data_IF_273382741730
#
_entry.id   IF_273382741730
#
_cell.length_a   1.000
_cell.length_b   1.000
_cell.length_c   1.000
_cell.angle_alpha   90.00
_cell.angle_beta   90.00
_cell.angle_gamma   90.00
#
_symmetry.space_group_name_H-M   'P 1'
#
loop_
_entity.id
_entity.type
_entity.pdbx_description
1 polymer ?
#
# COMPACT_ATOMS: atom_id res chain seq x y z
N UNK A 1 -3.02 -16.86 10.12
CA UNK A 1 -2.66 -15.27 9.97
C UNK A 1 -3.21 -14.02 10.27
N UNK A 2 -2.21 -13.49 10.94
CA UNK A 2 -2.98 -12.43 11.74
C UNK A 2 -2.97 -10.92 10.98
N UNK A 3 -4.65 -10.33 10.43
CA UNK A 3 -5.20 -9.67 10.58
C UNK A 3 -4.20 -8.59 11.78
N UNK A 4 -3.07 -7.74 11.72
CA UNK A 4 -2.75 -7.51 13.08
C UNK A 4 -3.24 -6.19 12.86
N UNK A 5 -4.31 -5.50 13.51
CA UNK A 5 -4.79 -4.19 14.06
C UNK A 5 -3.42 -3.21 14.73
N UNK A 6 -2.62 -4.36 15.55
CA UNK A 6 -1.57 -3.49 15.68
C UNK A 6 -0.45 -3.48 15.02
N UNK A 7 -0.26 -3.52 13.96
CA UNK A 7 0.78 -3.42 13.17
C UNK A 7 0.64 -2.12 12.09
N UNK A 8 -0.93 -1.43 11.96
CA UNK A 8 -1.54 -0.16 11.26
C UNK A 8 -1.43 0.54 12.29
N UNK A 9 -0.46 1.12 12.86
CA UNK A 9 -0.50 2.30 13.95
C UNK A 9 0.16 3.31 13.25
N UNK A 10 0.43 4.79 13.67
CA UNK A 10 1.30 5.83 13.59
C UNK A 10 2.54 5.68 13.48
N UNK A 11 2.62 4.76 14.65
CA UNK A 11 4.23 5.00 14.93
C UNK A 11 5.11 3.74 14.00
N UNK A 12 4.11 3.05 13.34
CA UNK A 12 4.78 2.15 12.41
C UNK A 12 4.95 2.85 10.67
N UNK A 13 4.35 4.14 10.96
CA UNK A 13 4.26 4.70 9.29
C UNK A 13 5.87 5.14 8.41
N UNK A 14 6.48 4.70 7.97
CA UNK A 14 7.72 5.10 7.43
C UNK A 14 7.55 6.42 6.11
N UNK A 15 6.14 6.44 5.86
CA UNK A 15 6.34 7.38 3.72
C UNK A 15 5.16 6.73 3.14
N UNK A 16 4.93 7.64 2.37
CA UNK A 16 3.74 7.67 1.79
C UNK A 16 4.09 7.88 0.15
N UNK A 17 3.48 7.37 -0.73
CA UNK A 17 3.15 7.91 -2.34
C UNK A 17 2.10 8.79 -2.94
N UNK A 18 2.19 9.26 -3.43
CA UNK A 18 1.17 10.12 -4.03
C UNK A 18 1.24 11.36 -3.31
N UNK A 19 -0.12 12.27 -3.56
CA UNK A 19 -0.39 13.82 -2.71
C UNK A 19 -0.79 13.17 -1.44
N UNK A 20 -0.29 13.99 -0.47
CA UNK A 20 -0.94 13.47 1.26
C UNK A 20 -2.17 14.20 1.10
N UNK A 21 -2.29 14.69 0.52
CA UNK A 21 -4.04 15.91 0.69
C UNK A 21 -4.78 15.03 -0.49
N UNK A 22 -4.35 14.52 -1.42
CA UNK A 22 -5.15 13.08 -2.14
C UNK A 22 -4.92 12.22 -2.37
N UNK A 23 -5.10 11.35 -1.17
CA UNK A 23 -5.37 9.85 -1.50
C UNK A 23 -3.96 9.13 -1.54
N UNK A 24 -3.18 9.60 -0.55
CA UNK A 24 -1.55 8.52 -0.65
C UNK A 24 -2.12 7.62 -0.70
N UNK A 25 -0.99 6.09 -0.85
CA UNK A 25 -0.76 5.07 -0.65
C UNK A 25 0.12 5.16 0.63
N UNK A 26 0.22 4.71 1.93
CA UNK A 26 0.38 5.06 3.09
C UNK A 26 1.31 3.41 3.30
N UNK A 27 2.81 3.80 3.44
CA UNK A 27 3.59 2.48 4.34
C UNK A 27 4.24 2.43 5.36
N UNK A 28 3.90 1.17 6.20
CA UNK A 28 4.49 0.51 7.27
C UNK A 28 5.31 -0.28 7.34
N UNK A 29 6.02 0.18 8.10
CA UNK A 29 6.82 -1.23 8.95
C UNK A 29 7.26 -0.79 10.34
N UNK A 30 7.71 -2.54 10.96
CA UNK A 30 8.14 -2.66 11.89
C UNK A 30 9.30 -3.58 12.40
N UNK A 31 10.51 -3.25 12.41
CA UNK A 31 11.22 -3.84 13.16
C UNK A 31 11.38 -5.06 14.40
N UNK A 32 11.36 -6.03 14.23
CA UNK A 32 10.95 -7.26 15.36
C UNK A 32 12.87 -7.09 16.33
N UNK A 33 12.30 -7.73 17.52
CA UNK A 33 13.70 -7.60 18.10
C UNK A 33 14.87 -8.77 17.35
N UNK A 34 14.41 -10.02 16.37
CA UNK A 34 15.05 -10.55 15.98
C UNK A 34 15.52 -10.45 14.59
N UNK A 35 15.38 -8.92 14.34
CA UNK A 35 15.77 -8.47 12.94
C UNK A 35 15.03 -8.80 11.85
N UNK A 36 13.58 -9.19 12.09
CA UNK A 36 12.82 -9.68 11.38
C UNK A 36 11.74 -8.40 11.17
N UNK A 37 11.71 -8.03 9.63
CA UNK A 37 11.17 -6.64 9.16
C UNK A 37 9.50 -7.17 8.82
N UNK A 38 8.50 -6.48 9.62
CA UNK A 38 7.01 -6.70 9.20
C UNK A 38 6.79 -5.36 8.23
N UNK A 39 5.74 -5.96 7.40
CA UNK A 39 5.70 -4.74 6.90
C UNK A 39 4.53 -4.91 6.08
N UNK A 40 4.17 -3.53 5.45
CA UNK A 40 2.42 -3.65 4.37
C UNK A 40 2.44 -1.99 4.26
N UNK A 41 1.42 -1.95 3.24
CA UNK A 41 0.85 -0.72 3.01
C UNK A 41 -0.75 -0.46 2.56
N UNK A 42 -1.27 0.73 2.96
CA UNK A 42 -2.99 1.19 2.79
C UNK A 42 -3.13 2.06 1.60
N UNK A 43 -3.71 1.16 0.31
CA UNK A 43 -3.73 1.97 -0.88
C UNK A 43 -5.27 2.56 -0.28
N UNK A 44 -5.26 4.04 -0.41
CA UNK A 44 -6.63 4.66 -0.50
C UNK A 44 -7.10 4.73 -1.72
N UNK A 45 -8.73 4.70 -1.95
CA UNK A 45 -9.31 5.15 -3.23
C UNK A 45 -10.36 6.53 -3.08
N UNK A 46 -10.65 7.15 -3.83
CA UNK A 46 -11.73 8.61 -3.91
C UNK A 46 -13.15 7.21 -4.23
N UNK A 47 -13.82 6.66 -2.87
CA UNK A 47 -15.07 6.50 -2.67
C UNK A 47 -15.60 7.40 -2.58
N UNK A 48 -16.92 7.44 -3.82
CA UNK A 48 -17.59 8.51 -4.10
C UNK A 48 -19.33 8.43 -4.08
N UNK A 49 -18.97 7.15 -2.93
CA UNK A 49 -20.86 7.41 -2.36
C UNK A 49 -21.25 5.74 -2.64
N UNK A 50 -20.80 5.11 -3.71
CA UNK A 50 -21.50 3.17 -3.62
C UNK A 50 -20.41 2.43 -3.49
N UNK A 51 -20.83 1.67 -2.28
CA UNK A 51 -20.25 0.38 -1.85
C UNK A 51 -20.47 -0.94 -2.62
N UNK A 52 -19.61 -1.14 -3.69
CA UNK A 52 -19.34 -2.59 -4.22
C UNK A 52 -19.63 -1.70 -6.02
N UNK A 53 -19.53 -0.69 -6.04
CA UNK A 53 -18.63 -0.59 -7.20
C UNK A 53 -17.73 0.09 -7.42
N UNK A 54 -16.89 0.69 -6.97
CA UNK A 54 -15.31 0.96 -6.95
C UNK A 54 -14.65 -0.38 -6.69
N UNK A 55 -14.62 -1.87 -7.27
CA UNK A 55 -14.19 -2.90 -7.36
C UNK A 55 -12.56 -2.64 -7.43
N UNK A 56 -11.52 -1.58 -7.23
CA UNK A 56 -10.37 -1.79 -7.12
C UNK A 56 -10.03 -2.37 -6.46
N UNK A 57 -9.18 -4.02 -6.66
CA UNK A 57 -8.85 -5.01 -5.99
C UNK A 57 -7.91 -4.10 -4.88
N UNK A 58 -7.08 -3.20 -5.49
CA UNK A 58 -5.88 -2.61 -5.08
C UNK A 58 -6.08 -1.68 -3.60
N UNK A 59 -7.18 -1.48 -3.27
CA UNK A 59 -7.58 -0.76 -2.08
C UNK A 59 -8.33 -1.28 -0.57
N UNK A 60 -7.38 -0.42 0.38
CA UNK A 60 -7.65 -1.00 1.39
C UNK A 60 -5.78 -1.61 2.57
N UNK A 61 -6.17 -2.01 3.30
CA UNK A 61 -5.03 -2.73 4.12
C UNK A 61 -4.48 -3.74 3.28
N UNK A 62 -2.97 -4.10 2.99
CA UNK A 62 -2.24 -5.42 2.14
C UNK A 62 -2.07 -6.29 3.31
N UNK A 63 -2.05 -7.38 2.84
CA UNK A 63 -1.42 -8.03 3.75
C UNK A 63 -0.48 -7.68 4.23
N UNK A 64 -0.11 -7.90 5.26
CA UNK A 64 1.41 -8.07 6.15
C UNK A 64 2.23 -8.96 6.19
N UNK A 65 3.62 -8.55 5.76
CA UNK A 65 4.06 -9.93 5.58
C UNK A 65 5.36 -9.31 6.18
N UNK A 66 6.25 -10.45 6.44
CA UNK A 66 7.66 -9.95 7.20
C UNK A 66 8.76 -10.75 6.31
N UNK A 67 9.83 -10.10 6.21
CA UNK A 67 11.46 -10.36 5.67
C UNK A 67 12.14 -9.52 6.46
N UNK A 68 13.65 -10.32 6.40
CA UNK A 68 14.42 -9.59 6.93
C UNK A 68 15.26 -9.05 6.04
N UNK A 69 14.93 -8.88 4.79
CA UNK A 69 15.62 -8.07 3.55
C UNK A 69 15.05 -7.23 3.04
N UNK A 70 13.60 -6.65 3.26
CA UNK A 70 12.76 -5.63 3.31
C UNK A 70 13.30 -4.40 2.94
N UNK A 71 13.35 -3.60 1.74
CA UNK A 71 13.44 -2.39 0.97
C UNK A 71 12.08 -1.53 0.48
N UNK A 72 12.70 -0.59 0.90
CA UNK A 72 11.92 0.71 -0.06
C UNK A 72 12.67 2.07 -0.38
N UNK A 73 12.44 1.67 -1.55
CA UNK A 73 13.65 2.98 -2.09
C UNK A 73 13.01 3.75 -3.25
N UNK A 74 13.54 4.65 -3.66
CA UNK A 74 13.48 5.22 -5.30
C UNK A 74 14.22 4.91 -5.78
N UNK A 75 13.75 4.11 -7.31
CA UNK A 75 14.61 3.72 -8.03
C UNK A 75 13.91 4.72 -9.59
N UNK A 76 14.86 5.13 -10.05
CA UNK A 76 14.25 5.73 -11.52
C UNK A 76 12.88 6.51 -11.43
N UNK A 77 13.01 7.38 -10.90
CA UNK A 77 11.84 8.15 -10.20
C UNK A 77 10.54 7.66 -10.27
N UNK A 78 10.35 6.32 -10.01
CA UNK A 78 9.52 5.63 -9.12
C UNK A 78 9.98 4.53 -7.77
N UNK A 79 8.81 4.40 -7.06
CA UNK A 79 9.36 4.04 -5.80
C UNK A 79 9.51 2.05 -6.13
N UNK A 80 10.51 1.24 -5.27
CA UNK A 80 10.42 -0.15 -5.60
C UNK A 80 10.30 -0.32 -4.24
N UNK A 81 9.10 -0.84 -4.04
CA UNK A 81 9.05 -2.15 -2.42
C UNK A 81 9.42 -3.55 -2.68
N UNK A 82 10.51 -4.42 -1.98
CA UNK A 82 10.48 -5.57 -2.15
C UNK A 82 11.27 -6.13 -0.90
N UNK A 83 11.18 -7.46 -1.16
CA UNK A 83 12.12 -8.35 0.45
C UNK A 83 12.22 -9.69 -0.60
N UNK A 84 13.12 -9.93 -1.60
CA UNK A 84 13.58 -11.23 -1.87
C UNK A 84 13.73 -12.05 -1.65
N UNK A 85 13.91 -12.34 -0.25
CA UNK A 85 13.47 -13.93 0.85
C UNK A 85 12.58 -14.27 -0.06
N UNK A 86 11.48 -13.40 0.20
CA UNK A 86 9.66 -13.81 -0.20
C UNK A 86 9.32 -13.97 -1.42
N UNK A 87 10.32 -13.79 -2.69
CA UNK A 87 10.04 -13.32 -3.85
C UNK A 87 9.25 -12.10 -4.09
N UNK A 88 9.32 -10.90 -3.03
CA UNK A 88 8.14 -10.22 -3.22
C UNK A 88 8.57 -8.46 -4.18
N UNK A 89 7.93 -8.22 -4.49
CA UNK A 89 8.65 -6.85 -5.53
C UNK A 89 7.10 -6.18 -5.87
N UNK A 90 7.05 -5.33 -5.64
CA UNK A 90 5.78 -3.90 -5.54
C UNK A 90 6.68 -2.55 -6.11
N UNK A 91 6.69 -2.36 -7.42
CA UNK A 91 6.69 -1.46 -8.02
C UNK A 91 5.58 0.02 -8.41
N UNK A 92 6.06 0.99 -7.51
CA UNK A 92 4.79 2.27 -7.57
C UNK A 92 5.42 3.03 -8.55
N UNK A 93 4.56 3.69 -9.63
CA UNK A 93 4.51 4.66 -10.55
C UNK A 93 5.01 6.07 -9.74
N UNK A 94 4.62 6.41 -8.47
CA UNK A 94 5.29 7.75 -8.03
C UNK A 94 6.28 7.32 -6.84
N UNK A 95 7.18 8.43 -6.76
CA UNK A 95 8.31 8.56 -5.80
C UNK A 95 7.57 8.09 -4.08
N UNK A 96 8.55 7.75 -3.09
CA UNK A 96 8.24 7.72 -2.12
C UNK A 96 8.74 8.88 -1.21
N UNK A 97 7.68 9.53 -0.51
CA UNK A 97 7.97 10.37 0.28
C UNK A 97 8.46 9.60 1.81
N UNK A 98 9.84 9.25 1.91
CA UNK A 98 10.12 9.03 3.36
C UNK A 98 9.89 9.69 4.32
N UNK A 99 9.10 9.18 5.67
CA UNK A 99 9.24 10.18 6.97
C UNK A 99 10.41 9.82 7.71
N UNK A 100 10.62 10.85 8.28
CA UNK A 100 12.09 10.99 9.25
C UNK A 100 11.37 11.13 10.52
N UNK A 101 12.49 11.18 11.78
CA UNK A 101 12.19 11.97 12.90
C UNK A 101 11.52 13.00 12.97
N UNK A 102 12.29 14.24 12.32
CA UNK A 102 11.81 15.49 11.77
C UNK A 102 11.00 15.76 11.34
N UNK A 103 10.00 14.70 10.76
CA UNK A 103 8.18 14.39 10.45
C UNK A 103 7.48 15.64 10.58
N UNK A 104 6.74 16.35 10.18
CA UNK A 104 6.02 17.23 11.31
C UNK A 104 4.64 16.04 11.58
N UNK A 105 4.51 16.34 12.93
CA UNK A 105 3.14 15.77 14.11
C UNK A 105 1.72 16.15 13.08
N UNK A 106 1.80 17.07 12.00
CA UNK A 106 0.51 17.14 11.39
C UNK A 106 0.96 16.24 9.72
N UNK A 107 1.71 16.04 9.45
CA UNK A 107 2.12 14.96 8.37
C UNK A 107 1.33 13.94 8.57
N UNK A 108 2.05 13.21 9.98
CA UNK A 108 1.85 11.35 10.61
C UNK A 108 0.45 11.68 10.87
N UNK A 109 -0.12 12.37 11.67
CA UNK A 109 -1.97 13.44 11.58
C UNK A 109 -2.73 12.86 10.45
N UNK A 110 -2.66 12.86 9.35
CA UNK A 110 -3.27 13.23 8.06
C UNK A 110 -2.77 11.84 7.76
N UNK A 111 -1.32 11.19 7.66
CA UNK A 111 -1.68 9.69 6.90
C UNK A 111 -2.10 8.59 8.21
N UNK A 112 -2.54 9.22 9.27
CA UNK A 112 -3.03 8.39 10.26
C UNK A 112 -4.46 8.17 9.68
N UNK A 113 -4.82 9.39 9.15
CA UNK A 113 -6.27 8.84 8.99
C UNK A 113 -7.07 8.04 8.55
N UNK A 114 -5.57 7.52 7.50
CA UNK A 114 -5.99 6.19 6.67
C UNK A 114 -6.47 4.71 7.04
N UNK A 115 -5.36 4.87 8.33
CA UNK A 115 -5.66 3.62 9.57
C UNK A 115 -7.23 3.58 9.62
N UNK A 116 -7.60 4.79 10.15
CA UNK A 116 -9.46 5.03 10.38
C UNK A 116 -10.21 4.94 9.54
N UNK A 117 -9.90 4.97 8.33
CA UNK A 117 -10.55 5.34 7.28
C UNK A 117 -10.80 3.35 6.49
N UNK A 118 -9.62 2.81 6.52
CA UNK A 118 -9.49 1.86 5.89
C UNK A 118 -9.12 0.70 6.41
N UNK A 119 -10.58 0.32 7.43
CA UNK A 119 -10.59 -1.06 8.25
C UNK A 119 -10.45 -2.37 8.04
N UNK A 120 -10.73 -2.89 6.10
CA UNK A 120 -10.76 -4.18 5.76
C UNK A 120 -9.43 -3.78 4.76
N UNK A 121 -9.11 -5.14 4.43
CA UNK A 121 -7.87 -5.97 3.83
C UNK A 121 -8.32 -5.49 2.51
N UNK A 122 -7.57 -5.45 1.78
CA UNK A 122 -6.97 -5.41 -0.46
C UNK A 122 -8.14 -6.84 -0.63
N UNK A 123 -9.10 -7.07 -1.07
CA UNK A 123 -9.91 -7.70 -1.40
C UNK A 123 -9.79 -8.08 -2.74
N UNK A 124 -8.85 -9.01 -3.19
CA UNK A 124 -8.79 -9.73 -4.54
C UNK A 124 -9.93 -10.71 -4.60
N UNK A 125 -10.24 -11.79 -3.28
CA UNK A 125 -10.86 -12.51 -3.13
C UNK A 125 -12.18 -12.48 -3.53
N UNK A 126 -12.82 -10.68 -3.21
CA UNK A 126 -14.17 -10.49 -2.75
C UNK A 126 -14.58 -10.49 -4.46
N UNK A 127 -13.93 -10.09 -5.36
CA UNK A 127 -14.08 -9.71 -6.65
C UNK A 127 -14.62 -10.86 -7.15
N UNK A 128 -15.31 -10.82 -8.20
CA UNK A 128 -16.17 -11.71 -8.74
C UNK A 128 -15.44 -12.27 -9.88
N UNK A 129 -15.53 -13.51 -10.39
CA UNK A 129 -14.66 -13.91 -11.66
C UNK A 129 -14.60 -12.98 -12.71
N UNK A 130 -16.02 -12.27 -13.08
CA UNK A 130 -15.76 -11.19 -13.91
C UNK A 130 -15.26 -9.76 -13.83
N UNK A 131 -14.80 -9.91 -12.54
CA UNK A 131 -14.60 -8.19 -11.92
C UNK A 131 -13.10 -9.20 -11.91
N UNK A 132 -12.65 -9.72 -12.25
CA UNK A 132 -10.96 -10.23 -12.14
C UNK A 132 -10.65 -10.29 -13.26
N UNK A 133 -11.18 -10.93 -13.92
CA UNK A 133 -11.03 -10.50 -15.80
C UNK A 133 -11.33 -9.14 -16.26
N UNK A 134 -12.47 -8.72 -16.02
CA UNK A 134 -11.91 -7.27 -16.14
C UNK A 134 -10.96 -6.54 -15.99
N UNK A 135 -10.22 -6.96 -15.27
CA UNK A 135 -8.90 -5.81 -14.15
C UNK A 135 -8.25 -6.45 -14.96
N UNK A 136 -7.74 -7.90 -15.68
CA UNK A 136 -6.64 -8.48 -16.02
C UNK A 136 -6.75 -7.65 -17.19
N UNK A 137 -8.47 -8.14 -18.65
CA UNK A 137 -7.97 -7.26 -19.64
C UNK A 137 -7.74 -5.97 -19.52
N UNK A 138 -8.44 -5.08 -18.30
CA UNK A 138 -8.08 -3.44 -17.92
C UNK A 138 -6.52 -3.14 -18.09
N UNK A 139 -5.75 -3.97 -17.25
CA UNK A 139 -4.52 -3.80 -17.12
C UNK A 139 -3.85 -4.54 -18.25
N UNK A 140 -3.90 -5.55 -19.23
CA UNK A 140 -3.90 -6.00 -20.79
C UNK A 140 -3.85 -4.82 -21.78
N UNK A 141 -5.19 -3.66 -21.55
CA UNK A 141 -5.17 -2.66 -22.59
C UNK A 141 -4.57 -1.40 -21.81
N UNK A 142 -3.97 -1.10 -20.60
CA UNK A 142 -3.32 0.19 -20.03
C UNK A 142 -1.79 -0.30 -20.88
N UNK A 143 -1.65 -1.35 -20.97
CA UNK A 143 -0.21 -2.20 -21.05
C UNK A 143 -0.51 -2.21 -22.66
N UNK A 144 -1.43 -2.39 -23.62
CA UNK A 144 -1.26 -2.46 -24.95
C UNK A 144 -1.68 -1.38 -26.26
N UNK A 145 -2.01 -0.30 -25.29
CA UNK A 145 -2.16 1.11 -26.17
C UNK A 145 -0.39 1.97 -25.79
N UNK A 146 0.88 1.26 -26.80
CA UNK A 146 1.07 2.31 -28.07
C UNK A 146 0.88 1.31 -29.14
N UNK A 147 -0.01 1.57 -30.09
CA UNK A 147 0.68 3.15 -30.90
C UNK A 147 0.10 4.22 -31.12
#
# INVERSE_FOLDING_TARGET
>A
MAYEADFYVPENIIGYTGDIDDKPTVYFKRVEADGMITFGHITQNWFDGTFGESNSPNVGREEVRSAKDYTIENVNNAMLEQAPSINFRHPSRSKITLLDRASKASTKYKLSLAIANFTCQKHWERLTDNEKEQFAKGAKYLHSKKP
#
